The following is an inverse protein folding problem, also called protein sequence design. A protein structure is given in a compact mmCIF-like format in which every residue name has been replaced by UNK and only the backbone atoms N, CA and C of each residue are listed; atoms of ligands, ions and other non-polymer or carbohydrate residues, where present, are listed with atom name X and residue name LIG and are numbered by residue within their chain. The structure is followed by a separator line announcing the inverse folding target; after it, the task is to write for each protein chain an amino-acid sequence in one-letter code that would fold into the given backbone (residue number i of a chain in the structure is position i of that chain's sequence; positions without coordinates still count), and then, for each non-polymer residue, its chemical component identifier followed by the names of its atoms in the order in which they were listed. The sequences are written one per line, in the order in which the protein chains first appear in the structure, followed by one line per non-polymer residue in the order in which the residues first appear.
data_IF_385722576509
#
_entry.id   IF_385722576509
#
_cell.length_a   1.000
_cell.length_b   1.000
_cell.length_c   1.000
_cell.angle_alpha   90.00
_cell.angle_beta   90.00
_cell.angle_gamma   90.00
#
_symmetry.space_group_name_H-M   'P 1'
#
loop_
_entity.id
_entity.type
_entity.pdbx_description
1 polymer ?
#
# COMPACT_ATOMS: atom_id res chain seq x y z
N UNK A 1 9.71 19.34 8.21
CA UNK A 1 10.18 18.66 8.28
C UNK A 1 9.01 17.24 9.38
N UNK A 2 9.32 15.92 8.17
CA UNK A 2 8.48 15.12 8.00
C UNK A 2 8.03 14.37 8.66
N UNK A 3 6.26 14.24 8.88
CA UNK A 3 5.72 12.87 9.09
C UNK A 3 7.08 11.45 9.67
N UNK A 4 8.18 11.28 8.76
CA UNK A 4 8.25 10.36 8.19
C UNK A 4 10.28 10.23 8.75
N UNK A 5 10.34 11.54 9.72
CA UNK A 5 12.13 11.60 9.63
C UNK A 5 12.50 10.38 10.15
N UNK A 6 12.17 9.68 10.67
CA UNK A 6 12.66 8.42 11.32
C UNK A 6 13.36 6.98 10.52
N UNK A 7 12.15 7.60 8.98
CA UNK A 7 12.80 6.27 8.22
C UNK A 7 14.04 6.38 7.17
N UNK A 8 14.64 5.61 6.52
CA UNK A 8 16.09 5.79 5.88
C UNK A 8 15.75 6.70 4.44
N UNK A 9 16.81 7.22 4.05
CA UNK A 9 16.03 8.08 2.96
C UNK A 9 15.42 7.02 1.74
N UNK A 10 16.35 6.15 1.26
CA UNK A 10 15.82 4.95 -0.16
C UNK A 10 14.36 4.71 0.89
N UNK A 11 13.82 4.30 2.08
CA UNK A 11 12.86 3.92 2.57
C UNK A 11 11.84 5.64 2.32
N UNK A 12 11.92 6.38 2.18
CA UNK A 12 11.00 7.53 2.04
C UNK A 12 11.10 7.44 0.30
N UNK A 13 12.64 7.33 -0.47
CA UNK A 13 12.18 7.75 -1.62
C UNK A 13 11.11 6.59 -2.69
N UNK A 14 11.41 5.59 -1.95
CA UNK A 14 10.38 3.95 -1.89
C UNK A 14 8.90 4.50 -1.93
N UNK A 15 8.88 4.84 -0.55
CA UNK A 15 7.14 5.22 -0.12
C UNK A 15 6.64 6.00 -1.30
N UNK A 16 7.35 7.59 -1.28
CA UNK A 16 6.81 8.35 -2.34
C UNK A 16 6.48 7.96 -3.48
N UNK A 17 7.70 6.74 -4.20
CA UNK A 17 7.01 6.48 -5.43
C UNK A 17 5.74 6.03 -5.56
N UNK A 18 5.42 4.63 -4.56
CA UNK A 18 4.15 4.09 -4.08
C UNK A 18 3.52 4.84 -3.62
N UNK A 19 3.36 6.03 -2.94
CA UNK A 19 2.25 6.67 -2.97
C UNK A 19 1.78 7.31 -4.45
N UNK A 20 2.99 7.85 -5.11
CA UNK A 20 2.41 8.09 -6.68
C UNK A 20 1.93 7.83 -7.25
N UNK A 21 2.53 6.39 -7.11
CA UNK A 21 1.39 5.03 -7.96
C UNK A 21 0.09 4.62 -7.42
N UNK A 22 -0.04 4.67 -5.94
CA UNK A 22 -1.05 4.59 -5.47
C UNK A 22 -2.45 5.73 -6.20
N UNK A 23 -1.63 6.54 -6.17
CA UNK A 23 -2.95 8.11 -6.23
C UNK A 23 -3.23 8.14 -7.58
N UNK A 24 -2.50 7.22 -8.59
CA UNK A 24 -2.68 6.90 -9.72
C UNK A 24 -3.99 5.76 -9.66
N UNK A 25 -4.52 5.29 -9.32
CA UNK A 25 -5.44 4.07 -9.24
C UNK A 25 -6.94 4.09 -8.75
N UNK A 26 -7.56 3.93 -10.09
CA UNK A 26 -8.92 4.55 -9.95
C UNK A 26 -9.41 4.00 -9.18
N UNK A 27 -10.47 4.22 -7.89
CA UNK A 27 -11.08 3.61 -6.93
C UNK A 27 -12.12 2.77 -7.13
N UNK A 28 -12.27 2.37 -8.33
CA UNK A 28 -13.02 1.37 -9.01
C UNK A 28 -11.99 0.29 -9.31
N UNK A 29 -11.08 0.62 -9.15
CA UNK A 29 -10.13 -0.99 -9.19
C UNK A 29 -9.51 -1.70 -7.73
N UNK A 30 -9.97 -0.52 -7.01
CA UNK A 30 -9.61 -1.05 -5.21
C UNK A 30 -9.86 -2.85 -4.92
N UNK A 31 -11.23 -3.09 -5.20
CA UNK A 31 -11.71 -4.42 -5.08
C UNK A 31 -10.75 -5.35 -5.93
N UNK A 32 -9.44 -4.99 -6.58
CA UNK A 32 -8.10 -5.87 -7.76
C UNK A 32 -7.53 -6.10 -6.50
N UNK A 33 -7.25 -4.70 -5.77
CA UNK A 33 -6.40 -5.65 -4.59
C UNK A 33 -6.63 -5.64 -3.15
N UNK A 34 -7.66 -6.38 -2.91
CA UNK A 34 -8.48 -6.83 -1.76
C UNK A 34 -8.49 -8.21 -1.76
N UNK A 35 -7.51 -9.05 -1.72
CA UNK A 35 -7.82 -10.21 -2.11
C UNK A 35 -8.03 -11.01 -0.80
N UNK A 36 -9.11 -12.22 -1.59
CA UNK A 36 -9.96 -12.79 -0.88
C UNK A 36 -9.62 -13.84 0.72
N UNK A 37 -8.73 -13.85 0.44
CA UNK A 37 -7.94 -14.69 2.42
C UNK A 37 -6.38 -14.35 1.80
N UNK A 38 -5.55 -13.52 2.77
CA UNK A 38 -4.16 -13.94 3.04
C UNK A 38 -3.49 -14.26 4.45
N UNK A 39 -4.55 -15.16 4.87
CA UNK A 39 -3.98 -15.82 5.84
C UNK A 39 -3.63 -17.30 6.28
N UNK A 40 -2.26 -17.41 5.46
CA UNK A 40 -1.68 -18.06 5.31
C UNK A 40 -0.17 -18.06 6.47
N UNK A 41 0.49 -19.17 7.01
CA UNK A 41 1.57 -19.61 7.67
C UNK A 41 2.57 -18.86 7.15
N UNK A 42 2.97 -18.70 6.02
CA UNK A 42 3.72 -18.01 5.21
C UNK A 42 3.65 -16.36 5.44
N UNK A 43 2.77 -16.13 5.21
CA UNK A 43 2.22 -14.91 5.11
C UNK A 43 2.74 -14.23 6.79
N UNK A 44 2.41 -15.23 7.54
CA UNK A 44 2.42 -14.78 9.04
C UNK A 44 3.85 -14.71 9.77
N UNK A 45 4.37 -15.65 8.76
CA UNK A 45 5.77 -15.72 8.99
C UNK A 45 6.65 -14.92 8.45
N UNK A 46 6.24 -14.36 7.12
CA UNK A 46 6.88 -12.84 6.21
C UNK A 46 6.22 -11.46 7.26
N UNK A 47 5.22 -11.68 7.98
CA UNK A 47 4.65 -10.51 8.98
C UNK A 47 5.47 -10.25 10.08
N UNK A 48 6.26 -11.71 10.46
CA UNK A 48 7.06 -11.49 11.91
C UNK A 48 8.48 -10.71 11.62
N UNK A 49 9.05 -11.62 10.27
CA UNK A 49 10.42 -11.20 9.76
C UNK A 49 10.00 -10.03 9.34
N UNK A 50 9.36 -8.89 8.94
CA UNK A 50 9.12 -7.45 8.51
C UNK A 50 8.63 -6.70 10.05
N UNK A 51 8.01 -7.27 10.97
CA UNK A 51 8.15 -6.76 12.06
C UNK A 51 9.26 -6.60 12.76
N UNK A 52 10.57 -7.44 12.91
CA UNK A 52 11.81 -7.92 13.61
C UNK A 52 12.81 -7.10 12.43
N UNK A 53 12.36 -6.56 11.35
CA UNK A 53 13.53 -5.69 10.80
C UNK A 53 13.03 -4.17 11.22
N UNK A 54 12.05 -3.72 12.22
CA UNK A 54 11.60 -2.68 12.38
C UNK A 54 11.74 -2.71 13.79
N UNK A 55 13.60 -2.47 14.23
CA UNK A 55 14.05 -2.99 15.29
C UNK A 55 13.78 -1.74 16.36
N UNK A 56 14.10 -0.09 15.88
CA UNK A 56 13.73 0.78 16.77
C UNK A 56 12.39 1.11 16.74
N UNK A 57 12.20 1.90 17.98
CA UNK A 57 10.64 2.67 18.63
C UNK A 57 10.23 3.38 17.65
N UNK A 58 11.48 4.69 17.58
CA UNK A 58 10.99 5.40 16.32
C UNK A 58 10.96 5.48 14.99
N UNK A 59 11.57 4.30 14.56
CA UNK A 59 11.14 3.29 12.88
C UNK A 59 9.94 3.29 13.05
N UNK A 60 9.74 2.38 14.31
CA UNK A 60 8.05 1.69 14.33
C UNK A 60 7.13 3.16 14.74
N UNK A 61 7.67 4.27 15.19
CA UNK A 61 6.29 5.42 14.66
C UNK A 61 6.28 5.58 13.78
N UNK A 62 6.94 5.76 13.04
CA UNK A 62 7.10 6.06 11.62
C UNK A 62 6.65 5.71 10.64
N UNK A 63 6.61 4.41 10.85
CA UNK A 63 5.54 2.60 9.56
C UNK A 63 4.48 3.27 9.90
N UNK A 64 4.09 3.11 11.41
CA UNK A 64 2.92 3.31 11.93
C UNK A 64 1.93 4.76 11.66
N UNK A 65 3.11 5.86 11.32
CA UNK A 65 2.28 7.13 10.53
C UNK A 65 2.08 6.89 9.09
N UNK A 66 3.25 6.54 8.51
CA UNK A 66 2.99 5.62 6.91
C UNK A 66 1.59 5.13 6.88
N UNK A 67 1.61 4.18 7.34
CA UNK A 67 0.34 3.60 7.28
C UNK A 67 -1.02 3.80 7.38
N UNK A 68 -0.71 4.86 8.43
CA UNK A 68 -2.22 5.86 8.64
C UNK A 68 -2.34 6.87 7.56
N UNK A 69 -1.42 7.45 7.01
CA UNK A 69 -1.36 8.20 6.24
C UNK A 69 -2.17 7.51 4.61
N UNK A 70 -1.58 6.49 4.25
CA UNK A 70 -2.30 6.06 3.34
C UNK A 70 -3.72 5.05 3.28
N UNK A 71 -3.92 5.08 4.44
CA UNK A 71 -5.28 4.93 5.00
C UNK A 71 -6.23 5.51 4.71
N UNK A 72 -5.82 6.73 4.97
CA UNK A 72 -6.51 8.30 5.72
C UNK A 72 -6.82 8.76 3.71
N UNK A 73 -5.89 8.53 3.14
CA UNK A 73 -5.56 8.86 1.40
C UNK A 73 -7.19 7.61 0.87
N UNK A 74 -6.83 6.46 1.36
CA UNK A 74 -7.70 5.65 0.97
C UNK A 74 -9.05 5.77 1.38
N UNK A 75 -9.28 6.30 2.28
CA UNK A 75 -10.74 6.34 2.87
C UNK A 75 -11.49 7.65 2.27
N UNK A 76 -10.61 8.67 1.85
CA UNK A 76 -11.14 9.74 1.69
C UNK A 76 -11.14 9.78 0.04
N UNK A 77 -10.71 8.96 -0.66
CA UNK A 77 -11.02 8.10 -2.17
C UNK A 77 -11.92 7.63 -2.35
N UNK A 78 -11.98 6.92 -1.73
CA UNK A 78 -13.79 6.40 -1.34
C UNK A 78 -14.64 7.07 -1.11
N UNK A 79 -14.59 7.83 0.29
CA UNK A 79 -15.65 8.96 0.49
C UNK A 79 -15.39 9.86 -0.34
N UNK A 80 -14.79 10.47 -1.43
CA UNK A 80 -15.18 11.23 -2.29
C UNK A 80 -15.92 11.00 -3.76
N UNK A 81 -16.53 9.28 -3.28
CA UNK A 81 -17.34 9.23 -4.44
C UNK A 81 -18.92 9.19 -4.24
N UNK A 82 -19.48 9.74 -3.42
CA UNK A 82 -20.38 9.36 -2.45
C UNK A 82 -21.51 10.98 -3.90
N UNK A 83 -22.52 10.06 -4.78
CA UNK A 83 -23.28 10.60 -5.73
C UNK A 83 -23.98 11.47 -5.43
N UNK A 84 -24.37 13.09 -5.61
CA UNK A 84 -25.49 13.58 -5.91
C UNK A 84 -26.05 12.36 -7.76
N UNK A 85 -27.66 12.94 -8.13
CA UNK A 85 -27.88 11.63 -8.53
C UNK A 85 -27.96 11.20 -9.33
N UNK A 86 -26.83 10.72 -9.82
CA UNK A 86 -26.81 9.45 -10.59
C UNK A 86 -27.26 8.04 -10.16
N UNK A 87 -27.52 8.04 -9.45
CA UNK A 87 -28.39 6.80 -8.71
C UNK A 87 -29.58 6.06 -9.32
N UNK A 88 -29.67 7.04 -10.47
CA UNK A 88 -31.34 6.96 -11.23
C UNK A 88 -31.13 5.91 -12.64
N UNK A 89 -29.96 5.83 -13.03
CA UNK A 89 -29.29 4.94 -13.85
C UNK A 89 -28.48 3.85 -13.70
N UNK A 90 -27.90 3.75 -12.80
CA UNK A 90 -26.70 2.55 -12.69
C UNK A 90 -27.66 1.33 -12.00
N UNK A 91 -27.86 0.50 -12.62
CA UNK A 91 -28.43 -0.75 -12.38
C UNK A 91 -26.61 -0.95 -12.54
N UNK A 92 -26.78 -2.41 -11.72
CA UNK A 92 -25.42 -2.90 -11.63
C UNK A 92 -24.04 -2.52 -11.29
N UNK A 93 -23.66 -1.69 -10.27
CA UNK A 93 -22.02 -1.56 -9.41
C UNK A 93 -22.67 -1.87 -8.07
N UNK A 94 -22.15 -2.54 -7.69
CA UNK A 94 -22.08 -3.11 -6.22
C UNK A 94 -21.04 -2.24 -5.55
N UNK A 95 -21.98 -1.58 -4.80
CA UNK A 95 -20.57 -0.77 -3.62
C UNK A 95 -19.84 -1.39 -3.33
N UNK A 96 -18.40 -1.44 -3.13
CA UNK A 96 -18.33 -2.31 -2.06
C UNK A 96 -18.31 -2.31 -0.90
N UNK A 97 -18.22 -3.74 -0.75
CA UNK A 97 -18.81 -4.22 0.53
C UNK A 97 -17.68 -4.04 1.99
N UNK A 98 -18.07 -3.94 2.69
CA UNK A 98 -17.86 -3.87 4.19
C UNK A 98 -16.34 -4.57 3.97
N UNK A 99 -16.80 -5.73 3.92
CA UNK A 99 -16.00 -6.73 4.38
C UNK A 99 -14.50 -6.63 3.00
N UNK A 100 -14.94 -6.13 1.99
CA UNK A 100 -13.92 -5.80 0.98
C UNK A 100 -12.72 -4.63 1.48
N UNK A 101 -13.73 -3.82 1.76
CA UNK A 101 -12.42 -2.31 2.54
C UNK A 101 -12.26 -3.02 3.39
N UNK A 102 -12.30 -3.60 4.88
CA UNK A 102 -11.41 -4.45 5.39
C UNK A 102 -10.44 -4.50 4.48
N UNK A 103 -10.48 -6.15 3.88
CA UNK A 103 -9.35 -6.60 3.14
C UNK A 103 -8.63 -5.67 2.25
N UNK A 104 -9.24 -4.81 1.73
CA UNK A 104 -8.13 -3.73 0.68
C UNK A 104 -7.03 -3.48 2.08
N UNK A 105 -7.98 -2.73 3.09
CA UNK A 105 -7.05 -1.54 4.36
C UNK A 105 -5.82 -2.62 4.73
N UNK A 106 -6.52 -3.56 4.64
CA UNK A 106 -5.39 -4.42 5.48
C UNK A 106 -4.10 -5.23 4.41
N UNK A 107 -4.68 -4.91 2.91
CA UNK A 107 -3.69 -5.47 2.35
C UNK A 107 -2.88 -4.10 1.94
N UNK A 108 -3.24 -2.85 1.68
CA UNK A 108 -2.56 -1.87 1.88
C UNK A 108 -1.45 -1.46 2.98
N UNK A 109 -2.18 -1.86 4.03
CA UNK A 109 -0.90 -1.60 4.87
C UNK A 109 0.26 -2.80 5.21
N UNK A 110 0.25 -3.72 4.51
CA UNK A 110 0.74 -5.19 3.99
C UNK A 110 1.88 -4.30 3.28
N UNK A 111 1.04 -4.00 2.24
CA UNK A 111 2.37 -3.20 0.84
C UNK A 111 2.74 -2.18 1.23
N UNK A 112 2.38 -1.04 2.59
CA UNK A 112 3.05 0.15 2.91
C UNK A 112 4.69 -0.78 3.97
N UNK A 113 4.17 -1.83 4.39
CA UNK A 113 5.39 -2.08 5.20
C UNK A 113 6.31 -3.04 4.22
N UNK A 114 6.05 -3.88 3.31
CA UNK A 114 6.88 -4.35 2.21
C UNK A 114 7.63 -3.44 1.74
N UNK A 115 6.97 -2.02 1.10
CA UNK A 115 7.87 -0.88 0.62
C UNK A 115 8.83 -0.49 1.56
N UNK A 116 8.79 -0.41 3.10
CA UNK A 116 9.90 0.36 3.57
C UNK A 116 11.01 -0.53 4.27
N UNK A 117 10.55 -1.71 4.70
CA UNK A 117 11.37 -2.95 5.33
C UNK A 117 12.12 -3.63 3.62
N UNK A 118 11.72 -3.03 2.97
CA UNK A 118 11.81 -3.91 1.31
C UNK A 118 13.54 -4.54 1.33
N UNK A 119 14.49 -3.89 1.60
CA UNK A 119 15.78 -4.55 1.82
C UNK A 119 16.10 -5.32 2.61
N UNK A 120 15.28 -5.45 3.64
CA UNK A 120 15.37 -6.29 4.80
C UNK A 120 14.68 -7.28 5.35
N UNK A 121 13.73 -7.80 3.94
CA UNK A 121 13.50 -9.33 3.58
C UNK A 121 13.68 -9.97 2.38
N UNK A 122 13.83 -10.95 2.27
CA UNK A 122 13.68 -11.39 1.02
C UNK A 122 12.52 -11.22 -0.32
N UNK A 123 13.06 -11.23 -1.20
CA UNK A 123 12.28 -11.56 -2.48
C UNK A 123 10.55 -12.32 -2.39
N UNK A 124 10.69 -13.33 -1.74
CA UNK A 124 9.38 -14.19 -1.30
C UNK A 124 8.43 -13.81 -0.56
N UNK A 125 9.17 -12.92 1.00
CA UNK A 125 8.26 -12.19 1.67
C UNK A 125 7.72 -11.26 1.31
N UNK A 126 8.47 -10.19 0.40
CA UNK A 126 8.08 -8.87 -0.23
C UNK A 126 6.89 -9.08 -1.11
N UNK A 127 7.04 -10.51 -1.83
CA UNK A 127 5.98 -10.94 -3.02
C UNK A 127 4.40 -11.07 -1.87
N UNK A 128 4.74 -12.14 -1.04
CA UNK A 128 3.68 -12.21 -0.03
C UNK A 128 3.41 -11.67 0.56
N UNK A 129 3.65 -10.37 1.38
CA UNK A 129 2.94 -9.43 2.19
C UNK A 129 2.86 -8.26 1.01
N UNK A 130 3.19 -7.87 0.06
CA UNK A 130 3.01 -6.89 -1.23
C UNK A 130 1.42 -7.59 -1.59
N UNK A 131 1.28 -8.50 -1.81
CA UNK A 131 0.48 -9.05 -2.43
C UNK A 131 -0.09 -8.90 -4.00
N UNK A 132 -1.00 -8.15 -4.38
CA UNK A 132 -1.54 -7.50 -5.40
C UNK A 132 -0.53 -6.34 -5.96
N UNK A 133 -0.55 -6.14 -4.68
CA UNK A 133 0.30 -4.47 -5.13
C UNK A 133 1.52 -4.91 -5.64
N UNK A 134 2.07 -5.77 -5.47
CA UNK A 134 3.72 -6.45 -6.08
C UNK A 134 3.83 -5.66 -7.67
N UNK A 135 2.87 -5.95 -8.30
CA UNK A 135 3.25 -5.52 -9.81
C UNK A 135 3.58 -3.87 -9.78
N UNK A 136 2.53 -3.01 -8.81
CA UNK A 136 2.63 -1.89 -9.06
C UNK A 136 3.85 -1.04 -8.28
N UNK A 137 4.34 -2.35 -7.24
CA UNK A 137 5.51 -1.63 -6.38
C UNK A 137 6.97 -1.45 -7.34
N UNK A 138 6.87 -3.07 -7.84
CA UNK A 138 7.91 -3.37 -8.75
C UNK A 138 7.70 -2.09 -9.67
N UNK A 139 7.28 -1.69 -10.22
CA UNK A 139 7.02 -0.73 -11.40
C UNK A 139 7.17 0.67 -11.10
N UNK A 140 6.76 1.07 -9.87
CA UNK A 140 6.92 2.35 -8.93
C UNK A 140 8.54 2.40 -8.80
N UNK A 141 9.11 1.43 -8.41
CA UNK A 141 10.75 1.27 -8.10
C UNK A 141 11.61 1.16 -9.48
N UNK A 142 11.27 0.72 -10.33
CA UNK A 142 11.36 0.62 -11.52
C UNK A 142 11.61 2.02 -12.22
N UNK A 143 10.61 2.36 -11.79
CA UNK A 143 10.24 3.72 -12.85
C UNK A 143 11.49 5.13 -12.46
N UNK A 144 11.88 4.56 -11.08
CA UNK A 144 12.79 5.85 -10.08
C UNK A 144 14.30 5.45 -10.46
N UNK A 145 14.45 4.50 -11.16
CA UNK A 145 15.72 3.70 -11.34
C UNK A 145 16.02 3.74 -12.96
N UNK A 146 15.54 4.02 -14.07
CA UNK A 146 15.37 4.37 -15.42
C UNK A 146 15.64 5.45 -15.73
N UNK A 147 16.79 5.76 -16.01
CA UNK A 147 16.91 7.03 -16.93
C UNK A 147 15.90 8.16 -16.57
N UNK A 148 16.79 9.77 -16.15
CA UNK A 148 16.38 10.80 -16.27
C UNK A 148 16.62 11.13 -17.91
N UNK A 149 15.42 10.98 -19.16
CA UNK A 149 15.94 11.60 -20.56
C UNK A 149 16.56 12.71 -20.42
N UNK A 150 17.11 14.04 -19.37
CA UNK A 150 17.68 15.42 -19.75
C UNK A 150 18.70 15.25 -18.99
N UNK A 151 20.06 15.33 -19.91
CA UNK A 151 21.45 15.95 -19.83
C UNK A 151 20.56 17.34 -19.74
#
# INVERSE_FOLDING_TARGET
MGDYDALRREERERLEAFAAAFEDIDPLDYERFAPASPDGDALAAARVSALAAIASQSRRRAVERAVASFRIAADRSLAGRLPAPQMLFAGFGQAPRAEDRVRFQQALERAVVATIVWDEITDEERDLLAGPWTALLRNALDADGGDAPWS
#
